data_IF_300649037181
#
_entry.id   IF_300649037181
#
_cell.length_a   1.000
_cell.length_b   1.000
_cell.length_c   1.000
_cell.angle_alpha   90.00
_cell.angle_beta   90.00
_cell.angle_gamma   90.00
#
_symmetry.space_group_name_H-M   'P 1'
#
loop_
_entity.id
_entity.type
_entity.pdbx_description
1 polymer ?
#
# COMPACT_ATOMS: atom_id res chain seq x y z
N UNK A 1 24.11 -7.91 96.77
CA UNK A 1 25.61 -7.85 97.00
C UNK A 1 26.98 -8.36 96.30
N UNK A 2 27.33 -7.98 95.25
CA UNK A 2 28.83 -8.40 94.51
C UNK A 2 28.52 -10.08 94.46
N UNK A 3 28.95 -10.38 93.35
CA UNK A 3 29.68 -11.01 92.97
C UNK A 3 31.09 -11.63 92.86
N UNK A 4 31.33 -12.63 92.04
CA UNK A 4 32.60 -13.21 90.82
C UNK A 4 32.86 -14.07 90.54
N UNK A 5 33.04 -14.33 89.37
CA UNK A 5 33.68 -15.49 88.08
C UNK A 5 34.80 -15.78 88.69
N UNK A 6 35.02 -17.40 88.65
CA UNK A 6 36.50 -17.88 87.53
C UNK A 6 36.33 -19.00 87.35
N UNK A 7 36.09 -19.59 86.31
CA UNK A 7 36.26 -21.24 86.01
C UNK A 7 37.65 -21.41 85.15
N UNK A 8 37.72 -22.67 85.60
CA UNK A 8 39.09 -23.09 84.90
C UNK A 8 39.55 -23.98 84.46
N UNK A 9 40.19 -23.96 83.60
CA UNK A 9 42.25 -25.00 83.55
C UNK A 9 40.95 -26.16 82.06
N UNK A 10 42.34 -25.90 81.11
CA UNK A 10 43.12 -27.12 79.72
C UNK A 10 42.74 -28.48 79.70
N UNK A 11 42.88 -28.90 78.62
CA UNK A 11 44.08 -29.37 78.07
C UNK A 11 43.69 -30.44 76.83
N UNK A 12 44.43 -29.89 75.50
CA UNK A 12 44.70 -31.15 74.52
C UNK A 12 45.33 -30.69 73.33
N UNK A 13 46.25 -31.25 73.01
CA UNK A 13 47.00 -30.81 71.16
C UNK A 13 46.12 -32.11 70.29
N UNK A 14 46.24 -31.41 68.93
CA UNK A 14 46.17 -32.10 67.85
C UNK A 14 47.02 -30.82 66.83
N UNK A 15 47.99 -31.30 66.56
CA UNK A 15 48.85 -30.97 65.41
C UNK A 15 47.94 -31.87 64.19
N UNK A 16 47.41 -31.27 63.32
CA UNK A 16 47.44 -32.16 61.63
C UNK A 16 48.00 -31.25 60.68
N UNK A 17 48.50 -31.83 59.60
CA UNK A 17 48.65 -30.73 58.77
C UNK A 17 47.43 -30.17 57.96
N UNK A 18 47.03 -28.86 57.19
CA UNK A 18 46.24 -28.65 56.80
C UNK A 18 46.42 -29.48 55.61
N UNK A 19 45.70 -29.99 54.88
CA UNK A 19 45.46 -30.37 53.80
C UNK A 19 45.59 -29.14 52.79
N UNK A 20 46.85 -28.92 51.86
CA UNK A 20 46.58 -27.42 51.30
C UNK A 20 45.57 -27.87 50.14
N UNK A 21 44.49 -27.24 50.21
CA UNK A 21 43.04 -27.33 49.54
C UNK A 21 42.92 -26.40 48.08
N UNK A 22 44.26 -26.33 47.49
CA UNK A 22 44.65 -25.43 46.24
C UNK A 22 43.93 -26.50 45.49
N UNK A 23 43.63 -27.77 45.42
CA UNK A 23 43.07 -28.65 44.14
C UNK A 23 41.40 -27.80 44.12
N UNK A 24 41.08 -27.51 44.83
CA UNK A 24 39.41 -27.57 45.46
C UNK A 24 39.08 -25.91 45.30
N UNK A 25 40.35 -25.31 44.75
CA UNK A 25 40.26 -23.42 44.42
C UNK A 25 39.07 -23.52 42.71
N UNK A 26 38.22 -22.62 42.73
CA UNK A 26 37.36 -22.11 42.02
C UNK A 26 38.42 -21.98 40.95
N UNK A 27 39.42 -21.46 40.94
CA UNK A 27 40.51 -21.08 39.75
C UNK A 27 40.94 -22.49 39.03
N UNK A 28 40.58 -23.81 39.77
CA UNK A 28 41.63 -25.32 39.25
C UNK A 28 40.23 -25.81 38.92
N UNK A 29 39.11 -25.74 38.99
CA UNK A 29 37.99 -26.65 38.69
C UNK A 29 37.36 -26.49 36.93
N UNK A 30 37.72 -25.83 36.18
CA UNK A 30 37.42 -25.51 35.09
C UNK A 30 39.12 -25.26 33.88
N UNK A 31 39.25 -26.22 32.85
CA UNK A 31 40.26 -26.10 32.37
C UNK A 31 40.44 -24.66 32.00
N UNK A 32 41.18 -24.03 31.32
CA UNK A 32 41.86 -22.46 31.34
C UNK A 32 40.97 -21.63 30.05
N UNK A 33 40.58 -22.99 28.81
CA UNK A 33 39.74 -22.32 27.94
C UNK A 33 38.46 -22.59 28.12
N UNK A 34 37.80 -22.49 29.28
CA UNK A 34 36.66 -22.46 29.70
C UNK A 34 36.54 -21.20 30.91
N UNK A 35 37.31 -20.24 30.92
CA UNK A 35 37.72 -19.47 32.23
C UNK A 35 37.13 -18.14 31.45
N UNK A 36 37.59 -18.12 30.04
CA UNK A 36 37.00 -16.25 29.44
C UNK A 36 37.07 -16.60 28.42
N UNK A 37 35.88 -16.55 27.41
CA UNK A 37 35.02 -16.70 26.60
C UNK A 37 34.30 -16.33 25.53
N UNK A 38 34.45 -15.68 24.71
CA UNK A 38 33.50 -14.76 23.90
C UNK A 38 32.77 -15.52 22.66
N UNK A 39 31.52 -15.14 22.25
CA UNK A 39 30.69 -16.12 21.43
C UNK A 39 29.65 -15.16 20.57
N UNK A 40 29.23 -15.39 19.67
CA UNK A 40 28.25 -14.58 18.90
C UNK A 40 27.26 -15.25 20.19
N UNK A 41 26.21 -13.65 20.31
CA UNK A 41 24.85 -14.18 20.74
C UNK A 41 23.84 -15.49 19.90
N UNK A 42 23.84 -15.32 17.88
CA UNK A 42 23.25 -15.55 17.44
C UNK A 42 23.51 -17.52 17.18
N UNK A 43 22.77 -18.00 16.58
CA UNK A 43 23.45 -19.42 16.13
C UNK A 43 24.44 -19.41 14.92
N UNK A 44 24.94 -19.97 14.85
CA UNK A 44 26.18 -20.23 14.27
C UNK A 44 26.14 -20.18 12.88
N UNK A 45 24.68 -20.83 12.11
CA UNK A 45 23.75 -21.00 10.74
C UNK A 45 22.55 -20.52 11.57
N UNK A 46 21.77 -19.48 10.60
CA UNK A 46 20.33 -19.84 10.53
C UNK A 46 19.72 -19.72 9.47
N UNK A 47 18.62 -19.95 9.47
CA UNK A 47 17.78 -19.81 8.28
C UNK A 47 17.07 -18.39 7.69
N UNK A 48 17.49 -17.28 8.77
CA UNK A 48 17.33 -16.08 8.38
C UNK A 48 17.94 -15.58 7.31
N UNK A 49 17.42 -14.86 6.96
CA UNK A 49 18.00 -13.97 5.43
C UNK A 49 18.44 -12.51 5.87
N UNK A 50 19.43 -12.01 5.75
CA UNK A 50 20.15 -10.29 6.02
C UNK A 50 19.38 -9.52 5.00
N UNK A 51 18.47 -8.92 4.82
CA UNK A 51 17.68 -7.75 3.86
C UNK A 51 18.80 -6.64 3.77
N UNK A 52 19.76 -6.14 2.95
CA UNK A 52 20.13 -5.17 2.52
C UNK A 52 19.93 -4.63 1.55
N UNK A 53 19.48 -3.40 1.91
CA UNK A 53 18.13 -2.74 1.38
C UNK A 53 19.28 -1.32 0.21
N UNK A 54 19.05 -1.68 -0.58
CA UNK A 54 20.05 -0.80 -1.61
C UNK A 54 18.83 0.38 -2.25
N UNK A 55 19.26 1.89 -1.28
CA UNK A 55 17.76 2.67 -0.92
C UNK A 55 18.82 4.10 -1.05
N UNK A 56 20.13 3.88 -1.88
CA UNK A 56 21.31 4.86 -1.84
C UNK A 56 21.49 5.65 -0.75
N UNK A 57 22.03 5.15 0.52
CA UNK A 57 22.00 5.42 1.65
C UNK A 57 23.35 4.02 2.27
N UNK A 58 23.55 4.34 3.20
CA UNK A 58 24.66 3.23 3.80
C UNK A 58 23.58 2.55 5.09
N UNK A 59 23.80 0.93 4.92
CA UNK A 59 23.46 0.23 5.86
C UNK A 59 24.04 -0.26 6.62
N UNK A 60 23.24 0.01 7.72
CA UNK A 60 23.74 -0.66 9.14
C UNK A 60 23.14 -1.90 9.73
N UNK A 61 23.93 -3.33 9.91
CA UNK A 61 23.65 -4.29 10.53
C UNK A 61 24.07 -4.28 11.38
N UNK A 62 23.73 -4.91 12.67
CA UNK A 62 24.50 -5.00 13.90
C UNK A 62 24.33 -6.58 14.61
N UNK A 63 25.87 -7.40 14.80
CA UNK A 63 25.80 -8.45 15.68
C UNK A 63 26.07 -8.23 16.72
N UNK A 64 25.71 -9.43 18.03
CA UNK A 64 25.90 -9.42 19.07
C UNK A 64 26.75 -10.26 19.74
N UNK A 65 27.76 -9.53 20.39
CA UNK A 65 28.91 -10.61 21.03
C UNK A 65 28.47 -10.73 21.95
N UNK A 66 28.95 -12.02 22.75
CA UNK A 66 28.90 -11.98 24.44
C UNK A 66 30.06 -12.60 25.13
N UNK A 67 29.90 -12.04 26.41
CA UNK A 67 31.13 -12.65 27.10
C UNK A 67 30.46 -13.68 28.11
N UNK A 68 31.31 -14.76 28.21
CA UNK A 68 30.82 -15.95 28.99
C UNK A 68 32.72 -16.20 29.33
N UNK A 69 32.06 -17.58 29.94
CA UNK A 69 33.39 -18.31 30.77
C UNK A 69 32.97 -18.56 32.15
N UNK A 70 33.75 -19.01 33.13
CA UNK A 70 34.09 -19.78 34.49
C UNK A 70 34.81 -18.66 35.36
N UNK A 71 35.43 -17.36 34.85
CA UNK A 71 36.22 -16.27 35.80
C UNK A 71 35.55 -15.22 34.92
N UNK A 72 34.30 -14.91 35.81
CA UNK A 72 34.04 -13.05 36.01
C UNK A 72 35.05 -12.20 35.76
N UNK A 73 36.20 -12.53 36.55
CA UNK A 73 37.43 -11.40 37.09
C UNK A 73 37.83 -10.95 35.81
N UNK A 74 38.08 -11.72 34.55
CA UNK A 74 38.74 -11.67 33.37
C UNK A 74 38.20 -10.37 32.49
N UNK A 75 39.08 -9.59 31.88
CA UNK A 75 38.99 -8.95 30.77
C UNK A 75 38.75 -9.80 29.38
N UNK A 76 37.24 -10.25 28.92
CA UNK A 76 37.65 -11.08 27.38
C UNK A 76 38.46 -9.93 26.04
N UNK A 77 39.27 -10.22 25.59
CA UNK A 77 39.66 -9.42 24.31
C UNK A 77 39.91 -11.09 23.11
N UNK A 78 39.30 -10.03 21.76
CA UNK A 78 38.88 -11.12 20.10
C UNK A 78 39.19 -9.94 19.52
N UNK A 79 38.99 -10.90 18.34
CA UNK A 79 39.44 -10.10 17.12
C UNK A 79 38.01 -10.45 16.29
N UNK A 80 37.16 -9.60 15.45
CA UNK A 80 36.03 -9.84 14.91
C UNK A 80 36.45 -9.30 13.22
N UNK A 81 36.74 -10.30 12.28
CA UNK A 81 36.90 -10.11 11.01
C UNK A 81 36.15 -11.03 10.14
N UNK A 82 36.15 -10.27 8.43
CA UNK A 82 35.47 -11.16 7.57
C UNK A 82 36.29 -12.58 7.59
N UNK A 83 35.67 -13.62 6.78
CA UNK A 83 36.30 -14.76 6.73
C UNK A 83 37.03 -14.30 5.25
N UNK A 84 38.08 -15.04 5.19
CA UNK A 84 38.73 -15.64 4.12
C UNK A 84 38.15 -16.49 3.14
N UNK A 85 38.36 -16.97 1.91
CA UNK A 85 37.35 -17.77 0.87
C UNK A 85 37.88 -19.04 1.13
N UNK A 86 38.84 -19.30 2.05
CA UNK A 86 39.26 -20.51 2.57
C UNK A 86 38.73 -21.35 3.61
N UNK A 87 38.62 -20.48 4.41
CA UNK A 87 37.93 -20.04 5.79
C UNK A 87 36.14 -19.98 5.48
N UNK A 88 35.48 -19.34 4.71
CA UNK A 88 34.18 -19.52 4.35
C UNK A 88 33.93 -20.57 3.87
N UNK A 89 34.29 -21.19 2.90
CA UNK A 89 34.36 -22.30 2.59
C UNK A 89 34.23 -23.72 3.13
N UNK A 90 34.42 -23.83 4.69
CA UNK A 90 34.12 -24.19 5.63
C UNK A 90 32.32 -24.66 6.35
N UNK A 91 32.22 -23.17 6.46
CA UNK A 91 30.95 -22.56 6.57
C UNK A 91 29.82 -22.27 5.71
N UNK A 92 30.28 -22.12 4.53
CA UNK A 92 29.36 -21.65 3.33
C UNK A 92 29.61 -23.53 2.05
N UNK A 93 28.35 -23.89 2.17
CA UNK A 93 28.62 -25.10 1.25
C UNK A 93 28.20 -25.19 0.07
N UNK A 94 27.19 -24.34 -0.14
CA UNK A 94 26.07 -23.74 -1.12
C UNK A 94 25.86 -22.70 -1.22
N UNK A 95 26.64 -21.76 -1.99
CA UNK A 95 26.66 -20.42 -2.41
C UNK A 95 28.22 -19.49 -2.29
N UNK A 96 28.21 -18.15 -2.12
CA UNK A 96 29.96 -17.43 -2.46
C UNK A 96 29.19 -16.75 -1.07
N UNK A 97 30.59 -16.47 0.13
CA UNK A 97 31.07 -15.86 0.65
C UNK A 97 31.19 -14.42 0.14
N UNK A 98 30.26 -13.33 0.13
CA UNK A 98 31.12 -11.76 0.24
C UNK A 98 32.21 -11.15 0.69
N UNK A 99 33.12 -10.91 -0.21
CA UNK A 99 34.51 -10.40 0.41
C UNK A 99 34.31 -9.32 0.97
N UNK A 100 35.23 -9.78 2.30
CA UNK A 100 35.57 -8.60 3.42
C UNK A 100 35.75 -6.93 2.59
N UNK A 101 36.02 -6.79 1.76
CA UNK A 101 36.22 -4.98 1.70
C UNK A 101 34.30 -4.91 0.89
N UNK A 102 33.71 -5.49 0.74
CA UNK A 102 32.14 -5.36 0.51
C UNK A 102 31.10 -4.86 1.81
N UNK A 103 32.15 -4.68 3.33
CA UNK A 103 31.58 -4.30 4.11
C UNK A 103 32.71 -3.52 5.46
N UNK A 104 32.27 -3.04 6.38
CA UNK A 104 32.77 -2.38 7.23
C UNK A 104 32.47 -2.83 8.64
N UNK A 105 33.40 -3.17 9.09
CA UNK A 105 32.92 -3.75 11.03
C UNK A 105 33.73 -2.26 11.61
N UNK A 106 32.48 -1.71 12.39
CA UNK A 106 32.54 -0.32 12.70
C UNK A 106 33.94 -0.87 14.42
N UNK A 107 34.01 -1.61 15.00
CA UNK A 107 34.82 -2.15 16.22
C UNK A 107 35.61 -3.49 15.65
N UNK A 108 36.22 -3.72 14.97
CA UNK A 108 36.83 -5.02 15.18
C UNK A 108 37.54 -5.69 16.14
N UNK A 109 38.56 -4.66 16.74
CA UNK A 109 39.33 -5.01 17.96
C UNK A 109 38.31 -5.30 19.38
N UNK A 110 38.33 -6.23 19.84
CA UNK A 110 36.66 -6.77 20.82
C UNK A 110 37.85 -6.64 22.29
N UNK A 111 37.34 -5.47 23.48
CA UNK A 111 37.57 -5.74 24.54
C UNK A 111 36.10 -5.95 25.76
N UNK A 112 35.92 -6.34 25.94
CA UNK A 112 34.66 -6.30 27.16
C UNK A 112 35.36 -6.63 28.15
N UNK A 113 35.42 -5.59 28.75
CA UNK A 113 35.35 -5.56 30.73
C UNK A 113 34.39 -6.66 31.35
N UNK A 114 35.25 -6.78 32.58
CA UNK A 114 34.27 -7.82 33.42
C UNK A 114 33.13 -7.79 33.75
N UNK A 115 32.38 -6.83 33.76
CA UNK A 115 31.27 -6.03 33.90
C UNK A 115 30.22 -6.44 32.73
N UNK A 116 31.20 -5.83 31.28
CA UNK A 116 29.77 -6.29 30.14
C UNK A 116 29.78 -7.57 30.18
N UNK A 117 28.51 -7.80 30.05
CA UNK A 117 28.17 -9.05 29.52
C UNK A 117 28.03 -9.00 27.99
N UNK A 118 27.83 -8.47 27.32
CA UNK A 118 27.57 -8.24 25.59
C UNK A 118 28.09 -7.21 24.96
N UNK A 119 28.67 -6.98 23.86
CA UNK A 119 28.70 -5.78 22.94
C UNK A 119 27.77 -5.98 21.88
N UNK A 120 27.72 -4.95 21.33
CA UNK A 120 27.04 -4.53 19.57
C UNK A 120 27.98 -4.23 18.90
N UNK A 121 28.10 -4.97 17.69
CA UNK A 121 28.79 -4.05 16.73
C UNK A 121 28.26 -4.27 15.36
N UNK A 122 28.53 -3.00 14.91
CA UNK A 122 27.71 -2.89 13.46
C UNK A 122 28.84 -3.44 12.69
N UNK A 123 28.35 -3.56 11.03
CA UNK A 123 28.46 -4.30 10.28
C UNK A 123 28.20 -3.38 9.29
N UNK A 124 28.86 -2.23 8.34
CA UNK A 124 28.01 -1.26 7.88
C UNK A 124 28.74 -1.18 6.23
N UNK A 125 27.68 -1.64 5.26
CA UNK A 125 27.65 -1.45 3.76
C UNK A 125 27.55 0.02 3.45
N UNK A 126 28.56 0.70 2.48
CA UNK A 126 28.21 1.80 1.90
C UNK A 126 27.07 1.46 1.27
N UNK A 127 26.94 2.49 0.15
CA UNK A 127 26.08 2.84 -1.11
C UNK A 127 26.87 1.88 -2.59
N UNK A 128 28.51 2.51 -2.72
CA UNK A 128 29.86 1.54 -3.55
C UNK A 128 29.51 0.42 -3.03
N UNK A 129 29.75 -0.13 -1.58
CA UNK A 129 29.74 -1.49 -1.08
C UNK A 129 28.55 -2.72 -1.86
N UNK A 130 27.28 -1.77 -1.94
CA UNK A 130 26.39 -2.52 -1.83
C UNK A 130 25.96 -2.47 -3.70
N UNK A 131 26.09 -1.55 -4.10
CA UNK A 131 26.76 -1.50 -6.10
C UNK A 131 27.56 -2.52 -6.09
N UNK A 132 28.50 -2.88 -5.49
CA UNK A 132 30.12 -3.70 -5.85
C UNK A 132 29.09 -5.32 -5.93
N UNK A 133 28.40 -5.48 -4.47
CA UNK A 133 27.71 -6.94 -4.36
C UNK A 133 26.72 -7.29 -5.15
N UNK A 134 25.60 -6.38 -5.69
CA UNK A 134 25.06 -6.26 -6.85
C UNK A 134 25.34 -7.04 -7.82
N UNK A 135 26.29 -6.13 -8.21
CA UNK A 135 27.20 -6.76 -9.39
C UNK A 135 27.83 -7.91 -9.30
N UNK A 136 28.16 -8.34 -8.49
CA UNK A 136 28.64 -10.01 -8.06
C UNK A 136 27.28 -10.71 -8.21
N UNK A 137 25.75 -10.90 -7.83
CA UNK A 137 24.96 -10.94 -7.57
C UNK A 137 24.13 -11.43 -9.23
N UNK A 138 24.51 -10.11 -10.11
CA UNK A 138 23.71 -10.45 -11.42
C UNK A 138 24.71 -11.17 -12.40
N UNK A 139 25.74 -11.27 -11.72
CA UNK A 139 27.05 -12.07 -12.55
C UNK A 139 26.78 -13.56 -12.36
N UNK A 140 26.22 -14.22 -11.56
CA UNK A 140 25.96 -15.25 -10.98
C UNK A 140 24.61 -15.31 -10.26
N UNK A 141 23.10 -14.93 -11.01
CA UNK A 141 21.58 -14.82 -10.23
C UNK A 141 21.52 -16.23 -10.08
N UNK A 142 21.85 -17.41 -9.63
CA UNK A 142 21.35 -19.11 -9.32
C UNK A 142 22.40 -19.17 -8.34
N UNK A 143 23.07 -18.04 -7.79
CA UNK A 143 24.13 -18.13 -6.43
C UNK A 143 22.94 -17.51 -5.59
N UNK A 144 23.59 -18.22 -4.12
CA UNK A 144 23.16 -17.43 -2.89
C UNK A 144 24.47 -16.98 -2.43
N UNK A 145 24.33 -15.60 -1.75
CA UNK A 145 25.26 -14.79 -1.23
C UNK A 145 24.83 -14.87 0.07
N UNK A 146 26.31 -14.77 0.44
CA UNK A 146 26.54 -14.92 2.32
C UNK A 146 27.56 -13.84 2.83
N UNK A 147 27.04 -13.28 3.95
CA UNK A 147 28.19 -12.47 4.68
C UNK A 147 28.49 -13.94 5.78
N UNK A 148 30.17 -13.42 6.21
CA UNK A 148 30.77 -14.54 6.65
C UNK A 148 31.87 -13.95 7.72
N UNK A 149 31.83 -13.76 9.18
CA UNK A 149 32.05 -13.69 10.08
C UNK A 149 32.92 -14.55 10.97
N UNK A 150 34.11 -14.52 11.18
CA UNK A 150 34.72 -14.85 12.29
C UNK A 150 35.53 -14.40 13.76
N UNK A 151 35.54 -14.77 15.04
CA UNK A 151 36.35 -14.18 15.72
C UNK A 151 37.19 -15.53 16.36
N UNK A 152 38.54 -14.38 16.26
CA UNK A 152 39.81 -14.56 17.27
C UNK A 152 39.63 -14.61 18.36
N UNK A 153 40.16 -15.74 19.57
CA UNK A 153 41.00 -15.00 21.04
C UNK A 153 42.00 -14.84 20.94
N UNK A 154 42.02 -13.39 21.83
CA UNK A 154 43.12 -13.09 21.82
C UNK A 154 43.50 -12.86 23.55
N UNK A 155 44.77 -12.57 23.51
CA UNK A 155 45.05 -12.94 25.27
C UNK A 155 44.54 -13.74 26.45
N UNK A 156 44.59 -15.19 25.88
CA UNK A 156 44.24 -16.17 26.67
C UNK A 156 42.60 -16.17 26.62
N UNK A 157 41.50 -15.41 26.08
CA UNK A 157 40.45 -15.72 25.56
C UNK A 157 40.28 -16.06 24.76
N UNK A 158 39.08 -17.44 24.99
CA UNK A 158 38.97 -18.24 23.94
C UNK A 158 37.45 -18.10 23.17
N UNK A 159 37.51 -18.55 22.07
CA UNK A 159 36.06 -18.75 21.39
C UNK A 159 34.88 -20.11 21.40
N UNK A 160 33.93 -19.89 21.76
CA UNK A 160 33.24 -20.90 22.24
C UNK A 160 33.14 -21.79 20.39
N UNK A 161 33.87 -22.49 19.96
CA UNK A 161 33.37 -23.51 18.77
C UNK A 161 32.67 -23.49 17.88
N UNK A 162 31.37 -23.87 18.57
CA UNK A 162 29.83 -23.89 17.69
C UNK A 162 29.70 -22.36 17.65
N UNK A 163 30.35 -21.19 18.24
CA UNK A 163 29.71 -20.15 18.21
C UNK A 163 30.43 -19.10 17.93
N UNK A 164 31.76 -19.11 17.25
CA UNK A 164 32.56 -18.63 16.44
C UNK A 164 33.13 -17.94 15.79
N UNK A 165 31.61 -18.30 14.58
CA UNK A 165 30.65 -17.51 13.13
C UNK A 165 29.88 -17.19 13.46
N UNK A 166 29.86 -16.18 12.59
CA UNK A 166 27.86 -15.52 11.95
C UNK A 166 28.22 -16.06 10.44
N UNK A 167 27.33 -16.66 9.89
CA UNK A 167 27.03 -16.68 8.64
C UNK A 167 25.47 -16.76 8.60
N UNK A 168 25.28 -15.48 7.43
CA UNK A 168 23.96 -15.55 6.58
C UNK A 168 23.45 -15.03 5.36
N UNK A 169 22.95 -15.66 4.84
CA UNK A 169 22.23 -15.18 3.73
C UNK A 169 22.16 -13.77 3.54
N UNK A 170 22.15 -12.98 2.48
CA UNK A 170 22.12 -11.37 2.11
C UNK A 170 20.94 -11.82 1.14
N UNK A 171 20.48 -11.04 1.05
CA UNK A 171 19.48 -10.66 -0.03
C UNK A 171 19.46 -8.85 0.09
N UNK A 172 19.82 -8.46 -1.56
CA UNK A 172 19.52 -7.12 -1.99
C UNK A 172 17.88 -6.47 -2.08
N UNK A 173 17.12 -6.17 -1.68
CA UNK A 173 16.06 -5.70 -1.68
C UNK A 173 15.70 -4.35 -2.05
N UNK A 174 14.66 -3.86 -2.80
CA UNK A 174 14.15 -2.19 -2.89
C UNK A 174 12.80 -2.37 -1.82
N UNK A 175 13.00 -1.63 -0.83
CA UNK A 175 11.09 -1.12 -0.73
C UNK A 175 10.35 -0.81 -1.86
N UNK A 176 9.11 -1.34 -1.70
CA UNK A 176 8.04 -1.00 -2.65
C UNK A 176 7.04 0.41 -2.43
N UNK A 177 7.22 1.22 -2.55
CA UNK A 177 5.88 2.34 -1.91
C UNK A 177 4.95 2.66 -3.48
N UNK A 178 3.69 2.52 -2.69
CA UNK A 178 2.08 2.63 -3.21
C UNK A 178 1.36 3.49 -3.16
N UNK A 179 1.28 4.66 -3.67
CA UNK A 179 0.26 5.57 -3.68
C UNK A 179 -0.97 4.75 -3.61
N UNK A 180 -1.76 5.50 -2.72
CA UNK A 180 -3.20 4.94 -2.39
C UNK A 180 -4.11 6.51 -2.55
N UNK A 181 -5.34 6.50 -3.14
CA UNK A 181 -6.08 7.32 -3.37
C UNK A 181 -7.53 6.86 -2.51
N UNK A 182 -7.93 7.93 -2.40
CA UNK A 182 -9.58 8.02 -1.95
C UNK A 182 -10.93 8.00 -3.02
N UNK A 183 -11.85 8.22 -2.52
CA UNK A 183 -12.94 8.49 -3.61
C UNK A 183 -12.82 10.17 -3.72
N UNK A 184 -12.51 9.87 -5.35
CA UNK A 184 -12.93 11.40 -6.31
C UNK A 184 -14.52 12.38 -5.80
N UNK A 185 -14.00 13.21 -5.09
CA UNK A 185 -15.23 14.08 -4.43
C UNK A 185 -15.44 15.08 -5.69
N UNK A 186 -16.19 15.37 -6.05
CA UNK A 186 -17.21 16.19 -7.67
C UNK A 186 -17.70 17.33 -6.74
N UNK A 187 -17.41 18.45 -7.06
CA UNK A 187 -17.76 19.85 -6.83
C UNK A 187 -18.16 20.34 -7.69
N UNK A 188 -19.12 22.00 -7.24
CA UNK A 188 -19.30 22.50 -8.69
C UNK A 188 -18.09 23.18 -9.53
N UNK A 189 -16.63 23.16 -8.91
CA UNK A 189 -15.79 24.42 -9.70
C UNK A 189 -14.08 23.01 -9.48
N UNK A 190 -14.31 22.47 -9.17
CA UNK A 190 -13.53 21.25 -9.39
C UNK A 190 -13.75 20.22 -8.61
N UNK A 191 -12.52 18.75 -8.96
CA UNK A 191 -12.77 17.40 -8.98
C UNK A 191 -11.34 17.47 -7.45
N UNK A 192 -11.60 16.63 -6.67
CA UNK A 192 -10.28 16.84 -4.86
C UNK A 192 -10.52 15.40 -5.25
N UNK A 193 -9.23 14.45 -4.73
CA UNK A 193 -8.70 13.23 -3.92
C UNK A 193 -7.65 13.29 -2.99
N UNK A 194 -8.06 12.48 -1.72
CA UNK A 194 -7.08 12.39 -1.10
C UNK A 194 -6.14 11.41 -1.07
N UNK A 195 -4.76 11.53 -1.10
CA UNK A 195 -3.53 10.71 -1.54
C UNK A 195 -3.19 11.02 0.34
N UNK A 196 -2.55 9.01 -0.05
CA UNK A 196 -1.07 8.77 0.47
C UNK A 196 -1.03 7.56 0.58
N UNK A 197 0.48 7.12 1.11
CA UNK A 197 0.96 6.24 0.53
C UNK A 197 1.56 5.15 1.68
N UNK A 198 2.19 3.85 0.86
CA UNK A 198 2.52 3.15 2.10
C UNK A 198 3.52 2.21 1.23
N UNK A 199 4.43 1.91 2.21
CA UNK A 199 5.71 0.86 1.67
C UNK A 199 5.32 -0.17 2.23
N UNK A 200 5.93 -1.57 0.87
CA UNK A 200 5.80 -2.83 1.65
C UNK A 200 7.24 -3.03 2.42
N UNK A 201 7.00 -3.94 3.48
CA UNK A 201 7.80 -4.49 4.62
C UNK A 201 7.68 -3.51 6.09
N UNK A 202 9.10 -3.73 6.51
CA UNK A 202 9.31 -3.00 7.57
C UNK A 202 10.53 -1.88 7.25
N UNK A 203 9.21 -0.14 7.49
CA UNK A 203 9.95 0.85 7.37
C UNK A 203 11.05 0.96 8.37
N UNK A 204 12.20 0.78 8.41
CA UNK A 204 13.28 1.23 8.98
C UNK A 204 13.55 2.75 9.32
N UNK A 205 13.36 4.17 8.38
CA UNK A 205 13.61 4.71 8.04
C UNK A 205 12.78 5.88 8.45
N UNK A 206 13.29 7.16 8.72
CA UNK A 206 12.43 8.54 8.83
C UNK A 206 13.24 9.11 7.98
N UNK A 207 11.84 9.96 6.77
CA UNK A 207 11.69 9.72 5.72
C UNK A 207 10.71 10.87 4.54
N UNK A 208 11.25 11.38 3.79
CA UNK A 208 9.87 12.23 3.40
C UNK A 208 10.04 12.16 1.83
N UNK A 209 8.81 12.16 1.11
CA UNK A 209 8.75 12.10 -0.58
C UNK A 209 7.67 13.29 -0.67
N UNK A 210 7.81 13.58 -1.81
CA UNK A 210 6.66 14.34 -2.64
C UNK A 210 6.11 13.97 -3.94
N UNK A 211 4.78 14.03 -3.57
CA UNK A 211 3.68 13.81 -5.36
C UNK A 211 4.01 15.08 -5.52
N UNK A 212 4.11 14.65 -7.05
CA UNK A 212 3.66 15.20 -8.38
C UNK A 212 3.29 14.89 -9.62
N UNK A 213 3.28 15.81 -10.14
CA UNK A 213 2.27 15.57 -11.86
C UNK A 213 3.43 15.22 -12.35
N UNK A 214 3.57 14.33 -13.16
CA UNK A 214 4.20 13.52 -14.21
C UNK A 214 3.51 12.99 -15.20
N UNK A 215 3.25 13.67 -16.27
CA UNK A 215 2.56 13.62 -17.93
C UNK A 215 3.40 12.87 -18.53
N UNK A 216 4.56 12.46 -18.29
CA UNK A 216 5.29 11.26 -19.20
C UNK A 216 5.06 9.68 -18.87
N UNK A 217 3.96 9.63 -17.67
CA UNK A 217 3.40 8.06 -17.30
C UNK A 217 1.74 8.54 -18.66
N UNK A 218 1.50 9.21 -19.28
CA UNK A 218 0.19 9.29 -19.80
C UNK A 218 -0.03 8.12 -21.35
N UNK A 219 1.04 8.19 -21.93
CA UNK A 219 1.68 7.20 -22.73
C UNK A 219 0.90 5.37 -22.60
N UNK A 220 2.26 5.60 -21.56
CA UNK A 220 2.20 3.96 -20.58
C UNK A 220 0.81 3.69 -20.10
N UNK A 221 -0.31 4.39 -19.35
CA UNK A 221 -1.11 4.38 -19.14
C UNK A 221 -2.41 4.18 -20.37
N UNK A 222 -2.44 4.81 -20.93
CA UNK A 222 -2.97 4.60 -22.50
C UNK A 222 -2.65 3.33 -23.02
N UNK A 223 -1.45 2.70 -23.51
CA UNK A 223 -1.49 1.46 -23.56
C UNK A 223 -1.69 0.67 -23.39
N UNK A 224 -1.17 0.86 -21.49
CA UNK A 224 -1.46 -0.27 -20.66
C UNK A 224 -2.74 -1.31 -20.86
N UNK A 225 -4.24 0.05 -21.37
CA UNK A 225 -5.67 -0.16 -20.70
C UNK A 225 -6.73 -0.05 -22.17
N UNK A 226 -5.47 -0.18 -23.57
CA UNK A 226 -6.42 0.23 -24.69
C UNK A 226 -7.08 1.29 -24.77
N UNK A 227 -6.46 2.22 -24.34
CA UNK A 227 -7.40 3.86 -24.10
C UNK A 227 -6.54 4.68 -25.47
N UNK A 228 -7.56 5.77 -24.98
CA UNK A 228 -6.67 6.82 -25.65
C UNK A 228 -7.06 8.39 -24.51
N UNK A 229 -6.82 8.43 -23.44
CA UNK A 229 -6.94 9.67 -22.98
C UNK A 229 -6.13 10.94 -23.47
N UNK A 230 -6.32 11.49 -23.19
CA UNK A 230 -5.47 13.27 -23.19
C UNK A 230 -5.23 13.58 -22.11
N UNK A 231 -4.02 13.56 -21.98
CA UNK A 231 -2.82 14.35 -20.93
C UNK A 231 -3.53 15.81 -21.08
N UNK A 232 -3.44 16.24 -19.70
CA UNK A 232 -4.23 17.70 -18.77
C UNK A 232 -2.93 18.76 -19.51
N UNK A 233 -3.97 19.96 -20.37
CA UNK A 233 -2.77 21.30 -20.46
C UNK A 233 -2.09 22.06 -19.07
N UNK A 234 -0.62 22.39 -19.65
CA UNK A 234 0.20 22.52 -18.41
C UNK A 234 -0.50 23.77 -17.89
N UNK A 235 -1.83 24.26 -18.68
CA UNK A 235 -2.07 25.02 -17.95
C UNK A 235 -3.39 24.82 -16.95
N UNK A 236 -3.44 23.95 -17.02
CA UNK A 236 -4.72 23.07 -15.81
C UNK A 236 -4.30 23.33 -14.73
N UNK A 237 -5.40 24.19 -13.97
CA UNK A 237 -5.08 24.76 -12.51
C UNK A 237 -5.09 23.01 -11.59
N UNK A 238 -4.28 22.85 -11.70
CA UNK A 238 -3.71 21.70 -10.41
C UNK A 238 -3.00 21.93 -9.13
N UNK A 239 -3.50 21.80 -8.07
CA UNK A 239 -3.08 22.04 -6.77
C UNK A 239 -2.75 20.99 -5.84
N UNK A 240 -1.47 20.31 -5.31
CA UNK A 240 -1.64 19.42 -4.45
C UNK A 240 -1.14 19.82 -2.75
N UNK A 241 -2.03 19.83 -1.74
CA UNK A 241 -1.24 20.66 -0.75
C UNK A 241 -0.29 19.87 0.07
N UNK A 242 -0.11 20.80 0.63
CA UNK A 242 1.35 20.58 1.66
C UNK A 242 2.53 20.14 0.82
N UNK A 243 2.37 21.24 -0.45
CA UNK A 243 3.51 21.24 -1.70
C UNK A 243 3.74 19.88 -2.10
N UNK A 244 2.93 18.52 -1.96
CA UNK A 244 3.00 17.05 -2.35
C UNK A 244 3.45 16.08 -1.36
N UNK A 245 4.06 16.95 -0.18
CA UNK A 245 4.87 15.89 0.81
C UNK A 245 4.00 15.32 1.93
N UNK A 246 4.13 14.08 1.47
CA UNK A 246 4.51 12.76 2.59
C UNK A 246 5.39 12.31 3.61
N UNK A 247 5.09 12.48 4.60
CA UNK A 247 6.56 11.60 5.78
C UNK A 247 5.70 10.34 6.17
N UNK A 248 7.17 9.43 6.22
CA UNK A 248 7.19 8.60 6.85
C UNK A 248 7.97 8.31 7.92
N UNK A 249 7.80 7.58 8.69
CA UNK A 249 8.98 6.98 10.54
C UNK A 249 8.76 5.77 10.34
N UNK A 250 10.06 5.98 11.27
CA UNK A 250 10.71 4.32 11.21
C UNK A 250 9.45 3.26 12.18
N UNK A 251 9.39 2.68 11.99
CA UNK A 251 8.63 1.49 12.56
C UNK A 251 7.34 1.94 12.15
N UNK A 252 6.70 2.73 11.29
CA UNK A 252 5.37 3.23 10.41
C UNK A 252 5.81 2.86 8.76
N UNK A 253 4.87 1.72 8.40
CA UNK A 253 5.09 1.51 7.12
C UNK A 253 3.76 1.82 6.14
N UNK A 254 3.17 3.36 6.63
CA UNK A 254 2.35 4.13 6.08
C UNK A 254 2.44 5.81 5.81
N UNK A 255 2.01 6.45 5.62
CA UNK A 255 2.41 8.36 5.47
C UNK A 255 1.78 8.96 7.11
N UNK A 256 2.40 9.60 7.79
CA UNK A 256 1.78 9.97 8.99
C UNK A 256 0.79 11.18 8.34
N UNK A 257 0.34 11.51 7.15
CA UNK A 257 -0.06 12.59 6.94
C UNK A 257 -0.87 12.05 5.39
N UNK A 258 -1.79 13.26 5.15
CA UNK A 258 -2.38 12.51 3.43
C UNK A 258 -2.10 14.13 2.69
N UNK A 259 -2.23 13.81 1.60
CA UNK A 259 -2.48 15.43 1.00
C UNK A 259 -3.75 15.30 -0.25
N UNK A 260 -4.26 16.54 -0.34
CA UNK A 260 -5.34 16.65 -1.54
C UNK A 260 -4.90 16.95 -2.42
N UNK A 261 -5.22 16.49 -4.12
CA UNK A 261 -4.67 16.36 -4.95
C UNK A 261 -6.60 17.54 -5.58
N UNK A 262 -6.17 18.39 -6.01
CA UNK A 262 -7.68 19.19 -6.65
C UNK A 262 -7.23 19.75 -7.70
N UNK A 263 -8.15 19.29 -9.00
CA UNK A 263 -8.36 19.88 -10.23
C UNK A 263 -9.29 20.42 -10.86
N UNK A 264 -9.36 21.79 -10.83
CA UNK A 264 -10.24 22.87 -11.52
C UNK A 264 -10.94 22.41 -12.97
N UNK A 265 -12.19 22.40 -12.68
CA UNK A 265 -13.26 22.22 -13.97
C UNK A 265 -12.65 23.43 -15.34
N UNK A 266 -11.80 24.46 -14.56
CA UNK A 266 -11.87 25.41 -15.55
C UNK A 266 -10.67 24.77 -17.21
N UNK A 267 -10.86 25.26 -18.06
CA UNK A 267 -10.44 24.79 -19.44
C UNK A 267 -10.45 23.29 -19.97
N UNK A 268 -11.43 22.40 -19.40
CA UNK A 268 -11.68 21.11 -20.07
C UNK A 268 -12.60 21.07 -21.36
N UNK A 269 -11.70 20.35 -22.29
CA UNK A 269 -13.09 20.70 -23.33
C UNK A 269 -12.81 18.57 -23.46
N UNK A 270 -13.77 18.31 -23.20
CA UNK A 270 -14.31 16.51 -23.43
C UNK A 270 -14.79 16.45 -24.82
N UNK A 271 -14.97 17.05 -26.07
CA UNK A 271 -15.45 16.85 -26.93
C UNK A 271 -14.90 15.75 -28.16
N UNK A 272 -13.23 15.33 -27.04
CA UNK A 272 -12.41 14.15 -28.11
C UNK A 272 -12.54 13.04 -27.20
N UNK A 273 -11.86 13.25 -26.16
CA UNK A 273 -11.52 12.10 -24.81
C UNK A 273 -11.63 12.43 -23.49
N UNK A 274 -11.88 11.82 -22.67
CA UNK A 274 -11.56 12.39 -21.14
C UNK A 274 -9.79 12.33 -21.05
N UNK A 275 -9.51 13.07 -20.09
CA UNK A 275 -8.24 13.43 -19.45
C UNK A 275 -7.74 11.98 -18.42
N UNK A 276 -6.57 12.20 -18.51
CA UNK A 276 -5.83 11.60 -17.43
C UNK A 276 -4.53 12.21 -16.75
N UNK A 277 -4.68 12.55 -15.34
CA UNK A 277 -3.50 13.28 -14.24
C UNK A 277 -2.79 12.37 -13.72
N UNK A 278 -1.76 11.69 -14.29
CA UNK A 278 -0.63 10.99 -13.35
C UNK A 278 0.18 11.88 -12.46
N UNK A 279 -0.27 11.17 -10.85
CA UNK A 279 0.57 11.42 -9.83
C UNK A 279 1.73 10.57 -9.16
N UNK A 280 2.85 10.83 -10.01
CA UNK A 280 4.46 10.15 -9.61
C UNK A 280 4.69 10.67 -8.48
N UNK A 281 6.00 10.07 -7.38
CA UNK A 281 6.11 10.20 -5.96
C UNK A 281 7.76 10.64 -6.41
N UNK A 282 8.44 11.45 -5.78
CA UNK A 282 9.74 11.72 -5.65
C UNK A 282 10.30 11.46 -4.53
N UNK A 283 11.38 10.68 -4.18
CA UNK A 283 11.87 10.28 -2.78
C UNK A 283 12.96 10.86 -2.94
N UNK A 284 13.45 12.02 -3.16
CA UNK A 284 14.71 12.63 -3.07
C UNK A 284 15.88 11.92 -3.07
N UNK A 285 16.72 11.61 -2.38
CA UNK A 285 18.31 10.82 -1.96
C UNK A 285 18.00 9.50 -1.71
N UNK A 286 16.53 9.13 -1.31
CA UNK A 286 16.54 7.40 -1.25
C UNK A 286 15.93 6.94 -2.74
N UNK A 287 16.50 5.47 -2.95
CA UNK A 287 16.16 5.06 -4.21
C UNK A 287 15.25 4.01 -3.66
N UNK A 288 13.73 4.34 -3.35
CA UNK A 288 12.65 2.84 -3.37
C UNK A 288 11.96 2.55 -4.51
N UNK A 289 11.68 1.69 -4.94
CA UNK A 289 10.89 1.54 -6.30
C UNK A 289 9.37 2.17 -5.99
N UNK A 290 8.98 2.24 -7.02
CA UNK A 290 7.50 3.21 -7.07
C UNK A 290 6.41 1.73 -7.89
N UNK A 291 5.56 1.43 -6.82
CA UNK A 291 4.65 0.47 -7.51
C UNK A 291 3.89 0.69 -9.26
N UNK A 292 3.59 1.94 -9.02
CA UNK A 292 3.12 2.57 -9.95
C UNK A 292 2.24 4.28 -9.82
N UNK A 293 2.39 5.26 -10.64
CA UNK A 293 2.21 6.08 -10.02
C UNK A 293 0.27 6.10 -10.02
N UNK A 294 -0.06 7.33 -8.99
CA UNK A 294 -1.29 7.30 -9.48
C UNK A 294 -1.85 8.06 -10.10
N UNK A 295 -3.48 7.60 -11.12
CA UNK A 295 -3.69 7.96 -12.20
C UNK A 295 -5.27 8.46 -11.89
N UNK A 296 -5.50 9.93 -12.01
CA UNK A 296 -6.76 10.59 -11.44
C UNK A 296 -7.55 10.51 -13.32
N UNK A 297 -8.51 9.96 -13.04
CA UNK A 297 -9.04 10.02 -14.78
C UNK A 297 -10.64 10.71 -14.51
N UNK A 298 -10.61 12.10 -15.75
CA UNK A 298 -11.12 13.31 -15.32
C UNK A 298 -12.45 13.24 -16.67
N UNK A 299 -13.58 12.53 -16.33
CA UNK A 299 -14.30 12.84 -17.33
C UNK A 299 -15.44 14.23 -17.06
N UNK A 300 -15.92 13.83 -18.68
CA UNK A 300 -16.85 14.95 -18.66
C UNK A 300 -18.32 14.55 -18.19
N UNK A 301 -18.69 15.40 -17.33
CA UNK A 301 -20.39 15.52 -17.22
C UNK A 301 -21.36 16.19 -18.39
N UNK A 302 -22.01 15.58 -18.68
CA UNK A 302 -23.00 16.46 -19.63
C UNK A 302 -23.86 16.98 -18.56
N UNK A 303 -23.86 17.99 -18.59
CA UNK A 303 -25.08 19.28 -18.10
C UNK A 303 -25.94 18.79 -18.49
N UNK A 304 -27.18 18.27 -17.96
CA UNK A 304 -28.13 17.97 -17.71
C UNK A 304 -29.51 19.26 -17.70
N UNK A 305 -30.05 19.45 -18.72
CA UNK A 305 -31.26 20.13 -18.44
C UNK A 305 -32.45 19.87 -18.68
N UNK A 306 -33.83 20.90 -17.86
CA UNK A 306 -34.71 19.80 -17.64
C UNK A 306 -35.81 19.79 -19.36
N UNK A 307 -35.29 20.82 -20.07
CA UNK A 307 -35.66 21.14 -21.48
C UNK A 307 -34.52 20.33 -22.09
N UNK A 308 -34.00 19.17 -22.17
CA UNK A 308 -33.34 17.31 -22.75
C UNK A 308 -34.20 16.84 -22.39
N UNK A 309 -34.88 16.50 -20.98
CA UNK A 309 -35.15 15.53 -20.71
C UNK A 309 -36.79 15.35 -21.11
N UNK A 310 -37.74 14.12 -21.40
CA UNK A 310 -38.73 13.98 -21.51
C UNK A 310 -39.33 12.84 -21.35
N UNK A 311 -40.58 12.66 -20.88
CA UNK A 311 -41.34 10.95 -20.41
C UNK A 311 -42.47 10.92 -21.23
N UNK A 312 -43.03 9.86 -21.45
CA UNK A 312 -44.26 9.53 -22.59
C UNK A 312 -45.17 9.96 -21.09
N UNK A 313 -45.26 10.27 -20.46
CA UNK A 313 -46.47 10.13 -19.32
C UNK A 313 -46.43 11.56 -18.87
N UNK A 314 -47.28 12.03 -18.16
CA UNK A 314 -47.78 13.47 -17.59
C UNK A 314 -47.98 13.37 -15.84
N UNK A 315 -46.48 13.89 -15.30
CA UNK A 315 -46.29 14.16 -13.58
C UNK A 315 -46.25 15.32 -13.53
N UNK A 316 -47.05 16.17 -13.77
CA UNK A 316 -47.57 17.51 -13.48
C UNK A 316 -48.32 17.38 -12.18
N UNK A 317 -47.89 17.14 -11.10
CA UNK A 317 -48.56 17.21 -10.11
C UNK A 317 -48.91 15.68 -9.61
N UNK A 318 -47.68 15.08 -9.65
CA UNK A 318 -47.81 13.35 -9.76
C UNK A 318 -46.53 13.45 -8.35
N UNK A 319 -46.33 12.40 -7.81
CA UNK A 319 -45.68 11.95 -6.72
C UNK A 319 -43.71 12.47 -7.10
N UNK A 320 -43.03 12.67 -6.76
CA UNK A 320 -41.83 13.18 -6.79
C UNK A 320 -41.83 14.54 -6.98
N UNK A 321 -40.87 14.98 -7.66
CA UNK A 321 -40.40 16.26 -8.53
C UNK A 321 -40.77 15.92 -10.15
N UNK A 322 -40.93 15.27 -10.61
CA UNK A 322 -41.27 14.81 -12.17
C UNK A 322 -39.90 14.55 -12.61
N UNK A 323 -39.44 14.85 -13.95
CA UNK A 323 -38.19 14.97 -14.56
C UNK A 323 -37.33 15.89 -14.12
N UNK A 324 -37.41 17.01 -13.40
CA UNK A 324 -36.71 17.76 -12.62
C UNK A 324 -35.46 16.62 -11.26
N UNK A 325 -36.39 15.92 -10.50
CA UNK A 325 -35.53 15.23 -9.74
C UNK A 325 -34.89 14.28 -10.31
N UNK A 326 -34.54 14.04 -11.41
CA UNK A 326 -33.22 12.99 -11.96
C UNK A 326 -32.14 14.18 -12.09
N UNK A 327 -32.39 15.67 -11.84
CA UNK A 327 -30.99 16.70 -12.16
C UNK A 327 -30.68 17.93 -10.94
N UNK A 328 -31.47 17.73 -9.84
CA UNK A 328 -31.63 18.45 -9.18
C UNK A 328 -30.45 18.61 -7.74
N UNK A 329 -29.50 17.69 -7.65
CA UNK A 329 -28.34 17.26 -7.45
C UNK A 329 -28.77 16.67 -5.46
N UNK A 330 -30.25 16.46 -5.66
CA UNK A 330 -30.41 15.79 -3.90
C UNK A 330 -30.70 14.17 -4.44
N UNK A 331 -29.51 13.61 -4.29
CA UNK A 331 -29.62 11.70 -3.96
C UNK A 331 -30.48 11.40 -3.00
N UNK A 332 -31.06 12.04 -2.14
CA UNK A 332 -31.82 11.53 -1.16
C UNK A 332 -33.57 11.73 -0.93
N UNK A 333 -33.54 13.15 -1.40
CA UNK A 333 -35.32 13.17 -0.71
C UNK A 333 -35.62 13.80 -2.20
N UNK A 334 -35.80 14.24 -3.23
CA UNK A 334 -36.56 14.51 -4.74
C UNK A 334 -35.85 13.47 -5.61
N UNK A 335 -37.06 13.30 -6.46
CA UNK A 335 -37.07 11.87 -7.38
C UNK A 335 -37.82 11.86 -8.44
N UNK A 336 -37.91 11.04 -9.50
CA UNK A 336 -38.30 11.03 -10.61
C UNK A 336 -39.50 9.82 -10.21
N UNK A 337 -40.31 9.37 -10.28
CA UNK A 337 -41.48 8.11 -10.41
C UNK A 337 -42.14 8.15 -11.19
N UNK A 338 -41.87 7.02 -11.99
CA UNK A 338 -43.35 6.46 -12.62
C UNK A 338 -44.25 5.80 -12.48
N UNK A 339 -45.39 6.22 -12.78
CA UNK A 339 -46.68 5.80 -13.00
C UNK A 339 -46.39 4.61 -12.10
N UNK A 340 -47.60 4.44 -11.21
CA UNK A 340 -47.84 2.51 -10.61
C UNK A 340 -49.44 2.00 -10.99
N UNK A 341 -50.24 2.70 -11.34
CA UNK A 341 -51.51 2.15 -11.86
C UNK A 341 -52.72 3.25 -12.27
N UNK A 342 -53.49 2.82 -13.48
CA UNK A 342 -54.49 3.56 -14.17
C UNK A 342 -55.03 4.67 -13.15
N UNK A 343 -55.42 4.65 -11.65
CA UNK A 343 -55.82 5.60 -11.32
C UNK A 343 -55.16 7.00 -10.65
N UNK A 344 -54.34 7.01 -11.14
CA UNK A 344 -52.94 8.07 -11.03
C UNK A 344 -53.14 8.86 -12.02
N UNK A 345 -54.15 8.66 -13.25
CA UNK A 345 -54.18 10.12 -14.04
C UNK A 345 -53.40 10.13 -15.04
N UNK A 346 -51.98 9.32 -15.20
CA UNK A 346 -50.52 9.37 -15.68
C UNK A 346 -50.48 8.44 -16.32
N UNK A 347 -50.79 6.82 -16.13
CA UNK A 347 -50.62 5.82 -16.60
C UNK A 347 -49.99 5.39 -17.88
N UNK A 348 -49.21 5.21 -18.28
CA UNK A 348 -48.38 4.62 -19.47
C UNK A 348 -48.37 3.37 -19.81
N UNK A 349 -49.17 2.87 -20.48
CA UNK A 349 -48.61 1.42 -21.10
C UNK A 349 -47.61 1.45 -22.04
N UNK A 350 -46.77 0.87 -22.08
CA UNK A 350 -45.82 -0.14 -23.86
C UNK A 350 -45.18 -0.59 -23.46
N UNK A 351 -45.75 -2.30 -23.91
CA UNK A 351 -45.39 -3.53 -23.72
C UNK A 351 -43.99 -3.39 -24.62
N UNK A 352 -43.21 -2.24 -25.35
CA UNK A 352 -41.99 -2.22 -26.09
C UNK A 352 -40.58 -1.63 -25.10
N UNK A 353 -41.15 -0.66 -24.77
CA UNK A 353 -40.19 -0.06 -23.57
C UNK A 353 -40.51 0.21 -22.33
N UNK A 354 -41.39 -0.12 -21.68
CA UNK A 354 -41.94 0.03 -20.38
C UNK A 354 -41.98 1.35 -20.34
N UNK A 355 -41.74 1.77 -18.58
CA UNK A 355 -41.61 2.91 -18.36
C UNK A 355 -40.38 3.83 -18.93
N UNK A 356 -39.91 4.57 -18.89
CA UNK A 356 -38.75 5.51 -19.85
C UNK A 356 -39.07 6.96 -19.52
N UNK A 357 -37.61 7.22 -19.47
CA UNK A 357 -37.35 8.76 -19.75
C UNK A 357 -36.46 8.82 -20.98
N UNK A 358 -36.24 10.28 -21.77
CA UNK A 358 -35.37 10.30 -22.55
C UNK A 358 -34.83 11.44 -22.24
N UNK A 359 -33.34 11.43 -22.91
CA UNK A 359 -32.18 12.40 -22.89
C UNK A 359 -32.02 13.11 -24.94
N UNK A 360 -32.63 14.45 -24.74
CA UNK A 360 -32.32 15.25 -26.41
C UNK A 360 -31.05 15.67 -26.02
N UNK A 361 -29.92 15.20 -26.49
CA UNK A 361 -28.45 15.94 -26.12
C UNK A 361 -27.86 17.10 -27.52
N UNK A 362 -28.65 17.23 -27.81
CA UNK A 362 -28.71 18.42 -28.73
C UNK A 362 -27.44 18.32 -29.81
N UNK A 363 -26.36 17.33 -29.38
CA UNK A 363 -25.41 17.28 -30.14
C UNK A 363 -24.83 15.45 -30.20
N UNK A 364 -24.21 14.91 -31.26
CA UNK A 364 -23.58 13.64 -31.56
C UNK A 364 -22.76 13.48 -30.62
N UNK A 365 -23.17 12.43 -29.19
CA UNK A 365 -22.14 11.68 -29.06
C UNK A 365 -21.81 10.31 -29.59
N UNK A 366 -20.33 9.62 -29.14
CA UNK A 366 -20.76 8.54 -28.64
C UNK A 366 -19.55 6.86 -27.59
N UNK A 367 -19.31 8.04 -26.93
CA UNK A 367 -18.60 7.30 -25.62
C UNK A 367 -19.50 7.82 -24.75
N UNK A 368 -20.20 6.67 -24.04
CA UNK A 368 -20.87 7.21 -22.55
C UNK A 368 -20.73 5.97 -21.43
N UNK A 369 -21.09 6.95 -19.79
CA UNK A 369 -21.41 6.31 -19.26
C UNK A 369 -22.92 6.87 -18.37
N UNK A 370 -23.29 6.43 -17.39
CA UNK A 370 -24.38 7.03 -16.55
C UNK A 370 -24.49 6.50 -15.59
N UNK A 371 -24.53 7.68 -14.18
CA UNK A 371 -24.62 7.02 -13.31
C UNK A 371 -25.96 7.42 -12.65
N UNK A 372 -26.65 6.92 -11.56
CA UNK A 372 -28.12 6.98 -11.14
C UNK A 372 -27.97 6.51 -9.62
N UNK A 373 -29.20 7.43 -9.02
CA UNK A 373 -29.33 6.85 -8.02
C UNK A 373 -30.72 7.14 -7.19
N UNK A 374 -31.03 5.95 -6.31
CA UNK A 374 -31.93 5.53 -6.15
C UNK A 374 -32.93 5.88 -4.87
N UNK A 375 -33.89 5.96 -4.83
CA UNK A 375 -34.05 7.04 -3.89
C UNK A 375 -34.25 6.05 -2.30
N UNK A 376 -33.91 6.16 -1.23
CA UNK A 376 -33.46 5.49 -0.07
C UNK A 376 -34.59 5.12 0.40
N UNK A 377 -34.81 3.71 1.46
CA UNK A 377 -35.65 3.06 1.94
C UNK A 377 -36.63 2.84 0.81
N UNK A 378 -36.79 2.69 -0.31
CA UNK A 378 -38.13 1.96 -1.15
C UNK A 378 -36.95 1.01 -2.50
N UNK A 379 -36.06 0.16 -2.02
CA UNK A 379 -35.34 -1.19 -2.04
C UNK A 379 -36.49 -1.80 -3.63
N UNK A 380 -37.72 -2.05 -3.47
CA UNK A 380 -38.43 -3.03 -4.32
C UNK A 380 -38.94 -2.40 -5.44
N UNK A 381 -38.99 -0.82 -5.46
CA UNK A 381 -38.99 -0.17 -7.03
C UNK A 381 -37.57 0.22 -7.46
N UNK A 382 -36.46 0.05 -6.89
CA UNK A 382 -35.33 0.20 -7.63
C UNK A 382 -35.04 -0.56 -8.89
N UNK A 383 -34.59 -0.04 -9.89
CA UNK A 383 -34.78 -0.30 -11.67
C UNK A 383 -33.72 -2.03 -10.92
N UNK A 384 -33.96 -3.02 -11.56
CA UNK A 384 -33.36 -4.35 -11.99
C UNK A 384 -32.74 -4.50 -13.42
N UNK A 385 -33.36 -4.77 -13.71
CA UNK A 385 -33.18 -4.59 -15.63
C UNK A 385 -33.64 -2.84 -16.26
N UNK A 386 -32.56 -2.58 -17.08
CA UNK A 386 -32.43 -1.11 -17.45
C UNK A 386 -31.71 -2.04 -18.97
N UNK A 387 -33.01 -1.33 -20.08
CA UNK A 387 -32.42 -1.32 -21.22
C UNK A 387 -31.85 0.49 -21.52
N UNK A 388 -30.97 0.41 -22.36
CA UNK A 388 -30.21 1.88 -22.90
C UNK A 388 -30.56 1.81 -24.29
N UNK A 389 -31.92 2.29 -25.20
CA UNK A 389 -32.08 3.02 -26.52
C UNK A 389 -31.18 4.38 -27.07
N UNK A 390 -30.73 4.11 -27.88
CA UNK A 390 -30.05 5.39 -28.89
C UNK A 390 -30.57 5.88 -30.43
N UNK A 391 -30.65 7.06 -30.48
CA UNK A 391 -31.04 7.61 -31.61
C UNK A 391 -30.74 8.72 -32.03
N UNK A 392 -30.96 9.35 -33.44
CA UNK A 392 -30.71 10.48 -34.20
C UNK A 392 -31.74 11.41 -34.84
N UNK A 393 -32.86 10.59 -34.79
CA UNK A 393 -34.19 11.86 -34.72
C UNK A 393 -35.24 11.80 -33.86
N UNK A 394 -35.14 11.17 -33.02
CA UNK A 394 -36.12 11.08 -31.77
C UNK A 394 -36.98 9.91 -32.20
N UNK A 395 -37.00 9.46 -33.24
CA UNK A 395 -38.41 8.39 -33.46
C UNK A 395 -38.08 7.05 -34.02
N UNK A 396 -36.87 7.24 -34.46
CA UNK A 396 -36.26 5.60 -34.74
C UNK A 396 -35.58 5.15 -33.83
N UNK A 397 -35.77 4.27 -32.74
CA UNK A 397 -34.81 3.75 -31.44
C UNK A 397 -33.77 2.31 -31.56
N UNK A 398 -33.20 2.33 -31.15
CA UNK A 398 -32.15 1.41 -31.91
C UNK A 398 -31.43 0.87 -30.34
N UNK A 399 -31.86 -0.47 -30.57
CA UNK A 399 -31.32 -1.22 -28.68
C UNK A 399 -29.35 -0.71 -28.36
N UNK A 400 -29.29 -0.26 -27.29
CA UNK A 400 -28.02 0.31 -27.36
C UNK A 400 -27.47 -0.72 -26.14
N UNK A 401 -27.90 -1.10 -25.28
CA UNK A 401 -27.08 -1.62 -23.88
C UNK A 401 -28.76 -2.24 -23.22
N UNK A 402 -28.47 -3.51 -22.63
CA UNK A 402 -29.20 -4.04 -21.76
C UNK A 402 -28.22 -4.54 -20.51
N UNK A 403 -28.38 -4.12 -19.35
CA UNK A 403 -28.11 -4.34 -18.29
C UNK A 403 -29.57 -4.80 -17.07
N UNK A 404 -28.99 -6.66 -16.62
CA UNK A 404 -29.86 -6.87 -16.07
C UNK A 404 -29.41 -7.29 -14.89
N UNK A 405 -30.28 -7.84 -13.70
CA UNK A 405 -30.00 -8.46 -12.30
C UNK A 405 -29.19 -7.32 -11.23
N UNK A 406 -28.99 -6.32 -11.50
CA UNK A 406 -28.52 -5.03 -11.27
C UNK A 406 -28.75 -5.28 -9.65
N UNK A 407 -28.11 -4.75 -9.13
CA UNK A 407 -28.17 -5.03 -7.59
C UNK A 407 -28.70 -4.08 -6.87
N UNK A 408 -28.94 -4.49 -5.60
CA UNK A 408 -29.87 -3.53 -4.39
C UNK A 408 -29.33 -2.16 -3.75
N UNK A 409 -28.68 -1.48 -4.86
CA UNK A 409 -27.24 -0.02 -4.74
C UNK A 409 -28.14 1.03 -4.46
N UNK A 410 -28.11 1.91 -3.84
CA UNK A 410 -28.64 3.33 -3.43
C UNK A 410 -27.92 4.53 -4.74
N UNK A 411 -26.74 3.31 -5.72
CA UNK A 411 -25.79 4.39 -6.35
C UNK A 411 -25.24 3.22 -7.51
N UNK A 412 -25.69 3.32 -8.45
CA UNK A 412 -25.43 2.80 -9.79
C UNK A 412 -24.65 3.09 -10.82
N UNK A 413 -23.38 2.51 -11.70
CA UNK A 413 -23.08 3.20 -12.48
C UNK A 413 -23.33 1.94 -14.09
N UNK A 414 -23.84 3.00 -15.36
CA UNK A 414 -24.21 2.26 -16.46
C UNK A 414 -22.87 2.01 -17.40
N UNK A 415 -21.93 1.45 -17.73
CA UNK A 415 -20.90 1.48 -19.14
C UNK A 415 -19.58 1.42 -18.06
N UNK A 416 -18.63 1.98 -18.79
CA UNK A 416 -18.56 2.64 -19.82
C UNK A 416 -18.96 1.60 -21.27
N UNK A 417 -19.31 2.46 -22.27
CA UNK A 417 -19.98 1.90 -23.44
C UNK A 417 -19.17 3.33 -24.83
N UNK A 418 -18.88 2.25 -25.51
CA UNK A 418 -18.75 2.92 -27.25
C UNK A 418 -19.73 2.21 -28.01
N UNK A 419 -20.19 3.59 -28.47
CA UNK A 419 -21.52 3.41 -29.64
C UNK A 419 -20.36 3.52 -31.39
N UNK A 420 -20.89 2.17 -31.97
CA UNK A 420 -20.41 2.28 -33.16
C UNK A 420 -20.58 3.48 -34.45
N UNK A 421 -21.99 3.46 -34.06
CA UNK A 421 -22.82 4.76 -34.36
C UNK A 421 -23.45 6.14 -33.64
N UNK A 422 -22.66 7.11 -33.74
CA UNK A 422 -22.79 8.51 -32.49
C UNK A 422 -24.25 8.58 -33.00
N UNK A 423 -24.89 8.82 -31.74
CA UNK A 423 -26.36 9.79 -31.16
C UNK A 423 -26.15 10.82 -30.68
N UNK A 424 -27.66 11.34 -30.89
CA UNK A 424 -28.08 12.78 -30.51
C UNK A 424 -29.10 12.58 -29.34
N UNK A 425 -29.51 10.98 -29.24
CA UNK A 425 -30.70 10.50 -28.62
C UNK A 425 -30.51 9.68 -27.50
N UNK A 426 -30.88 9.71 -26.42
CA UNK A 426 -30.54 8.01 -25.52
C UNK A 426 -32.20 7.81 -24.38
N UNK A 427 -32.39 7.24 -24.67
CA UNK A 427 -33.88 6.68 -24.04
C UNK A 427 -33.04 5.37 -22.77
N UNK A 428 -33.99 5.92 -21.85
CA UNK A 428 -33.24 4.87 -20.37
C UNK A 428 -35.18 4.32 -19.74
N UNK A 429 -34.43 2.90 -20.41
CA UNK A 429 -35.97 2.61 -20.21
C UNK A 429 -36.05 1.43 -18.79
N UNK A 430 -36.95 1.61 -17.84
CA UNK A 430 -36.71 0.45 -16.49
C UNK A 430 -37.41 -0.68 -16.78
N UNK A 431 -37.54 -1.83 -17.17
CA UNK A 431 -37.53 -3.33 -17.43
C UNK A 431 -38.18 -3.41 -16.59
N UNK A 432 -37.46 -3.95 -15.65
CA UNK A 432 -38.23 -4.98 -13.86
C UNK A 432 -37.22 -3.60 -13.11
N UNK A 433 -38.46 -4.17 -12.02
CA UNK A 433 -37.38 -3.43 -10.47
C UNK A 433 -37.17 -4.77 -9.52
N UNK A 434 -37.05 -4.26 -8.69
CA UNK A 434 -36.39 -5.13 -7.83
C UNK A 434 -37.25 -6.25 -7.30
N UNK A 435 -38.44 -6.26 -7.25
CA UNK A 435 -39.62 -7.14 -7.40
C UNK A 435 -40.13 -8.06 -8.26
N UNK A 436 -38.99 -7.77 -9.82
CA UNK A 436 -39.15 -8.45 -10.63
C UNK A 436 -40.60 -7.69 -11.38
N UNK A 437 -41.10 -7.32 -11.25
CA UNK A 437 -42.22 -6.47 -11.78
C UNK A 437 -41.71 -5.36 -12.13
N UNK A 438 -42.63 -5.02 -13.75
CA UNK A 438 -42.53 -3.99 -15.12
C UNK A 438 -43.40 -2.98 -15.13
N UNK A 439 -42.63 -1.76 -14.79
CA UNK A 439 -42.95 -0.91 -14.62
C UNK A 439 -43.49 -0.55 -15.85
N UNK A 440 -44.62 0.23 -16.33
CA UNK A 440 -45.69 0.39 -17.57
C UNK A 440 -46.28 -1.06 -18.56
N UNK A 441 -45.80 -2.35 -17.57
CA UNK A 441 -47.08 -3.39 -18.30
C UNK A 441 -47.47 -3.88 -17.31
N UNK A 442 -47.04 -4.19 -15.63
CA UNK A 442 -47.71 -4.58 -15.12
C UNK A 442 -48.14 -3.85 -14.08
N UNK A 443 -49.43 -4.04 -13.36
CA UNK A 443 -50.08 -3.23 -12.25
C UNK A 443 -49.45 -2.88 -11.17
N UNK A 444 -49.67 -2.06 -10.51
CA UNK A 444 -48.60 -1.31 -9.20
C UNK A 444 -47.26 -1.34 -9.37
N UNK A 445 -46.75 -1.29 -10.68
CA UNK A 445 -45.29 -1.09 -10.93
C UNK A 445 -45.02 -0.24 -11.35
N UNK A 446 -44.22 0.49 -10.53
CA UNK A 446 -43.07 1.78 -10.44
C UNK A 446 -41.86 1.20 -10.30
N UNK A 447 -41.00 2.77 -11.05
CA UNK A 447 -39.55 2.98 -10.23
C UNK A 447 -39.38 4.38 -10.03
N UNK A 448 -38.39 4.37 -9.52
CA UNK A 448 -37.98 5.91 -8.80
C UNK A 448 -36.29 6.09 -9.25
N UNK A 449 -35.65 7.22 -9.40
CA UNK A 449 -34.61 7.73 -9.49
C UNK A 449 -34.59 9.14 -8.58
N UNK A 450 -33.31 9.03 -7.92
CA UNK A 450 -33.09 10.68 -7.01
C UNK A 450 -32.03 11.29 -7.97
N UNK A 451 -31.40 10.98 -8.77
CA UNK A 451 -30.57 11.68 -9.56
C UNK A 451 -30.11 10.69 -11.18
N UNK A 452 -29.54 11.51 -11.75
CA UNK A 452 -29.14 10.87 -13.27
C UNK A 452 -28.16 11.70 -13.43
N UNK A 453 -26.70 11.14 -13.98
CA UNK A 453 -26.07 11.86 -14.30
C UNK A 453 -25.30 11.48 -15.72
N UNK A 454 -24.92 11.83 -16.82
CA UNK A 454 -24.88 11.64 -17.97
C UNK A 454 -23.33 11.78 -18.26
N UNK A 455 -22.52 10.95 -18.63
CA UNK A 455 -20.95 11.62 -18.84
C UNK A 455 -20.73 10.89 -20.33
N UNK A 456 -19.99 12.14 -20.76
CA UNK A 456 -19.84 11.05 -22.85
C UNK A 456 -19.41 12.21 -23.53
N UNK A 457 -18.96 11.63 -24.69
CA UNK A 457 -18.21 12.48 -25.66
C UNK A 457 -19.01 12.09 -27.01
#
# INVERSE_FOLDING_TARGET
MKIHATAAAALCILLAPSCDNSLYKTENLYPDEYKNIVSFQAEATSTDIMRIYDVNIDITQTVTLLRGGSDPSLTATAKLRGMTDDEAASYVKEGIAIAPQYYTISEPDIVLAPEERYRKVDIVFSTENIAGIRSQMEADPESRFYIALILDGLDNTYVNEDKCYFVREIELGKPVISITGGAITDSQDSWSVELSASMDGDNIWDFDCTLERNDDYVEDYNTSLGRDYNALSPESVVSISNEGKLSFKSGESTSQNTVTLTVSKAGFDFDSAPYVLPIAMNMGELEFEMERPYYMVIEGIITLTLDMLSCPFDLNGYDGQGLAGLIDGDVSNTYWHTPYNDDCGAYYKDDTYGHYFEINLGKQISKMKCRYYNRPGQQNNWPRDIDLYTSNDGETWTLFQSETDIPEAQEYELGPYDAETPFSYLRVCVKKNQQGMRPGIDQNACSHMTEFQLFGI
#
